data_IF_195882914925
#
_entry.id   IF_195882914925
#
_cell.length_a   1.000
_cell.length_b   1.000
_cell.length_c   1.000
_cell.angle_alpha   90.00
_cell.angle_beta   90.00
_cell.angle_gamma   90.00
#
_symmetry.space_group_name_H-M   'P 1'
#
loop_
_entity.id
_entity.type
_entity.pdbx_description
1 polymer ?
#
# COMPACT_ATOMS: atom_id res chain seq x y z
N UNK A 1 10.28 15.58 -25.76
CA UNK A 1 11.86 14.30 -25.19
C UNK A 1 11.77 13.29 -25.12
N UNK A 2 11.98 12.66 -25.60
CA UNK A 2 11.82 11.24 -25.10
C UNK A 2 13.08 11.25 -23.98
N UNK A 3 12.37 10.34 -23.02
CA UNK A 3 13.80 10.20 -22.39
C UNK A 3 13.89 8.34 -22.68
N UNK A 4 14.79 8.55 -23.01
CA UNK A 4 15.54 6.96 -23.37
C UNK A 4 15.07 6.02 -22.23
N UNK A 5 14.15 5.44 -21.79
CA UNK A 5 14.54 4.51 -20.58
C UNK A 5 15.13 3.41 -20.93
N UNK A 6 15.92 3.71 -20.11
CA UNK A 6 17.09 2.24 -19.63
C UNK A 6 16.95 1.77 -18.98
N UNK A 7 17.14 -0.20 -19.47
CA UNK A 7 16.59 -0.90 -18.58
C UNK A 7 17.08 -1.06 -16.79
N UNK A 8 17.12 -1.50 -16.07
CA UNK A 8 17.66 -1.51 -14.76
C UNK A 8 19.07 -2.01 -14.21
N UNK A 9 19.38 -2.96 -15.03
CA UNK A 9 20.34 -3.52 -15.58
C UNK A 9 21.74 -2.78 -15.65
N UNK A 10 21.37 -1.32 -16.43
CA UNK A 10 21.89 -0.76 -17.27
C UNK A 10 22.67 0.48 -15.66
N UNK A 11 21.55 1.04 -15.05
CA UNK A 11 22.15 1.27 -13.46
C UNK A 11 22.57 1.20 -13.08
N UNK A 12 22.67 -0.70 -12.98
CA UNK A 12 23.35 -1.47 -12.23
C UNK A 12 25.35 -1.45 -12.59
N UNK A 13 25.02 -1.85 -13.67
CA UNK A 13 25.90 -2.03 -14.26
C UNK A 13 27.14 -0.52 -13.67
N UNK A 14 26.75 0.69 -14.37
CA UNK A 14 26.83 1.93 -14.51
C UNK A 14 27.44 1.95 -12.54
N UNK A 15 26.37 1.53 -11.86
CA UNK A 15 26.61 1.91 -10.29
C UNK A 15 28.15 0.67 -10.20
N UNK A 16 28.08 -0.09 -10.56
CA UNK A 16 29.42 -1.38 -10.75
C UNK A 16 30.83 -0.65 -10.88
N UNK A 17 30.60 -0.57 -12.66
CA UNK A 17 31.77 0.54 -13.26
C UNK A 17 32.36 1.48 -12.42
N UNK A 18 31.19 2.42 -11.63
CA UNK A 18 31.62 3.74 -10.79
C UNK A 18 32.50 2.92 -10.02
N UNK A 19 32.21 2.38 -9.10
CA UNK A 19 32.44 1.44 -7.49
C UNK A 19 34.05 1.07 -7.95
N UNK A 20 34.18 0.20 -8.72
CA UNK A 20 35.17 -0.07 -8.87
C UNK A 20 36.56 0.92 -9.63
N UNK A 21 36.08 2.14 -10.63
CA UNK A 21 36.79 3.18 -10.77
C UNK A 21 36.98 3.95 -9.60
N UNK A 22 36.34 3.77 -8.47
CA UNK A 22 36.27 5.09 -7.24
C UNK A 22 37.40 3.82 -5.98
N UNK A 23 37.07 2.63 -6.06
CA UNK A 23 38.37 1.74 -5.35
C UNK A 23 39.67 2.02 -5.80
N UNK A 24 39.54 1.86 -7.29
CA UNK A 24 41.13 1.50 -7.84
C UNK A 24 41.58 3.24 -7.61
N UNK A 25 41.02 4.46 -7.94
CA UNK A 25 41.16 5.60 -7.25
C UNK A 25 41.62 5.57 -5.75
N UNK A 26 41.07 5.17 -4.92
CA UNK A 26 41.35 5.47 -3.75
C UNK A 26 42.48 4.55 -3.70
N UNK A 27 42.44 3.31 -3.77
CA UNK A 27 44.03 2.25 -3.10
C UNK A 27 45.07 3.12 -4.29
N UNK A 28 45.01 3.90 -5.32
CA UNK A 28 46.21 4.03 -5.67
C UNK A 28 46.30 6.06 -5.34
N UNK A 29 45.38 6.88 -5.02
CA UNK A 29 45.49 7.70 -4.11
C UNK A 29 46.32 7.60 -3.01
N UNK A 30 46.28 6.14 -2.17
CA UNK A 30 46.33 6.42 -0.71
C UNK A 30 47.58 5.71 -0.27
N UNK A 31 47.56 4.43 -1.58
CA UNK A 31 48.88 3.39 -1.15
C UNK A 31 49.48 2.98 -2.19
N UNK A 32 49.60 3.41 -3.52
CA UNK A 32 50.10 3.09 -4.78
C UNK A 32 51.91 3.48 -4.89
N UNK A 33 52.31 4.37 -3.64
CA UNK A 33 53.42 4.41 -3.86
C UNK A 33 54.03 4.67 -2.14
N UNK A 34 54.35 3.89 -1.84
CA UNK A 34 54.74 3.23 -0.26
C UNK A 34 56.29 3.72 -0.16
N UNK A 35 56.68 4.71 0.83
CA UNK A 35 57.90 4.90 0.88
C UNK A 35 59.41 3.85 0.79
N UNK A 36 58.96 2.39 1.17
CA UNK A 36 59.39 0.95 0.83
C UNK A 36 61.16 1.13 1.94
N UNK A 37 60.97 1.62 2.63
CA UNK A 37 62.51 2.43 3.50
C UNK A 37 63.26 3.47 2.55
N UNK A 38 62.87 4.04 1.42
CA UNK A 38 63.66 5.21 1.00
C UNK A 38 63.28 6.30 1.20
N UNK A 39 64.43 6.95 1.40
CA UNK A 39 64.03 8.55 1.76
C UNK A 39 63.71 9.48 0.95
N UNK A 40 62.69 10.19 1.00
CA UNK A 40 62.55 10.88 -0.11
C UNK A 40 61.56 12.35 0.39
N UNK A 41 61.91 13.19 -0.51
CA UNK A 41 61.35 14.70 0.23
C UNK A 41 60.15 14.63 0.24
N UNK A 42 58.88 15.10 0.82
CA UNK A 42 57.44 15.23 0.68
C UNK A 42 57.15 16.33 -0.12
N UNK A 43 57.63 17.09 -0.46
CA UNK A 43 57.44 18.25 -1.17
C UNK A 43 57.76 18.33 -3.06
N UNK A 44 58.86 17.57 -3.55
CA UNK A 44 59.06 17.45 -4.29
C UNK A 44 59.40 15.63 -5.35
N UNK A 45 59.40 15.07 -3.69
CA UNK A 45 59.29 13.27 -3.87
C UNK A 45 60.94 13.12 -4.81
N UNK A 46 61.98 14.16 -4.72
CA UNK A 46 63.14 13.68 -5.00
C UNK A 46 63.43 12.54 -3.90
N UNK A 47 64.26 11.60 -4.01
CA UNK A 47 65.39 10.66 -3.27
C UNK A 47 66.54 10.95 -2.61
N UNK A 48 66.37 11.29 -1.57
CA UNK A 48 67.56 11.87 -0.40
C UNK A 48 68.59 10.60 -0.17
N UNK A 49 69.56 10.41 -0.72
CA UNK A 49 69.91 9.38 -0.51
C UNK A 49 70.45 8.85 1.18
N UNK A 50 71.98 8.25 0.93
CA UNK A 50 72.64 8.48 1.97
C UNK A 50 72.98 9.80 2.73
N UNK A 51 72.27 10.98 2.40
CA UNK A 51 73.44 12.01 3.10
C UNK A 51 72.46 12.38 4.25
N UNK A 52 73.50 12.51 5.30
CA UNK A 52 72.26 12.82 6.63
C UNK A 52 72.19 14.20 6.81
N UNK A 53 72.00 15.00 5.82
CA UNK A 53 71.05 16.17 5.61
C UNK A 53 69.52 16.03 5.83
N UNK A 54 69.25 16.81 6.96
CA UNK A 54 67.67 17.34 6.62
C UNK A 54 66.89 18.03 5.22
N UNK A 55 67.71 18.43 4.58
CA UNK A 55 67.51 19.56 3.53
C UNK A 55 67.33 18.73 2.61
N UNK A 56 66.10 18.96 1.70
CA UNK A 56 66.25 18.41 -0.08
C UNK A 56 67.06 19.51 -0.80
N UNK A 57 67.80 18.69 -1.47
CA UNK A 57 68.88 19.57 -2.81
C UNK A 57 68.29 19.85 -3.62
N UNK A 58 66.84 19.74 -4.47
CA UNK A 58 66.03 20.07 -5.21
C UNK A 58 64.82 21.17 -5.20
N UNK A 59 64.76 20.96 -3.90
CA UNK A 59 63.26 21.91 -3.55
C UNK A 59 63.69 23.00 -2.12
N UNK A 60 64.70 22.58 -1.63
CA UNK A 60 66.03 23.77 -0.57
C UNK A 60 64.62 23.58 0.54
N UNK A 61 63.55 22.73 0.92
CA UNK A 61 62.81 22.26 1.95
C UNK A 61 63.50 21.36 3.05
N UNK A 62 63.98 22.53 4.00
CA UNK A 62 64.48 21.91 5.48
C UNK A 62 63.06 20.98 5.95
N UNK A 63 63.84 19.67 6.55
CA UNK A 63 62.57 18.90 6.99
C UNK A 63 63.37 18.41 8.59
N UNK A 64 61.47 18.63 9.56
CA UNK A 64 62.27 19.29 11.21
C UNK A 64 62.91 17.61 11.87
N UNK A 65 61.51 16.23 11.28
CA UNK A 65 62.51 15.01 11.83
C UNK A 65 62.85 14.31 10.66
N UNK A 66 63.30 13.18 10.75
CA UNK A 66 63.85 12.42 9.78
C UNK A 66 62.67 11.49 9.44
N UNK A 67 61.52 10.65 10.06
CA UNK A 67 60.11 10.52 9.61
C UNK A 67 59.59 11.15 8.62
N UNK A 68 59.80 12.28 8.35
CA UNK A 68 58.77 12.85 7.72
C UNK A 68 59.51 12.48 6.05
N UNK A 69 61.00 12.20 5.91
CA UNK A 69 61.26 11.47 4.65
C UNK A 69 60.77 10.28 4.42
N UNK A 70 59.90 9.46 5.39
CA UNK A 70 59.45 8.15 5.12
C UNK A 70 58.05 8.34 5.04
N UNK A 71 57.33 9.65 4.99
CA UNK A 71 55.77 10.12 4.81
C UNK A 71 55.66 9.31 3.09
N UNK A 72 54.22 8.47 2.85
CA UNK A 72 54.06 8.25 1.35
C UNK A 72 53.17 9.21 1.04
N UNK A 73 53.08 9.28 -0.61
CA UNK A 73 52.61 10.49 -1.22
C UNK A 73 51.11 10.30 -1.51
N UNK A 74 50.38 10.65 -0.40
CA UNK A 74 48.92 11.20 -0.34
C UNK A 74 48.59 11.52 -1.89
N UNK A 75 47.58 11.33 -2.79
CA UNK A 75 47.27 12.05 -4.20
C UNK A 75 46.10 12.60 -3.34
N UNK A 76 45.70 13.25 -2.62
CA UNK A 76 44.21 13.82 -2.06
C UNK A 76 43.30 14.44 -3.48
N UNK A 77 43.55 14.97 -4.20
CA UNK A 77 42.57 14.88 -5.83
C UNK A 77 42.22 13.97 -6.16
N UNK A 78 42.96 12.35 -6.34
CA UNK A 78 42.13 11.00 -6.96
C UNK A 78 41.59 10.96 -5.59
N UNK A 79 41.80 11.02 -4.28
CA UNK A 79 40.75 10.69 -3.59
C UNK A 79 39.68 11.58 -3.21
N UNK A 80 39.39 12.82 -3.66
CA UNK A 80 38.28 13.43 -3.83
C UNK A 80 37.66 12.99 -4.98
N UNK A 81 38.12 13.18 -6.14
CA UNK A 81 37.61 12.37 -7.57
C UNK A 81 37.11 11.19 -7.23
N UNK A 82 37.83 9.63 -6.16
CA UNK A 82 37.21 8.35 -6.06
C UNK A 82 35.79 8.79 -5.13
N UNK A 83 35.53 9.85 -3.96
CA UNK A 83 34.43 10.45 -3.40
C UNK A 83 33.43 10.51 -4.48
N UNK A 84 33.67 11.48 -5.52
CA UNK A 84 32.26 11.70 -6.14
C UNK A 84 31.78 10.47 -6.89
N UNK A 85 33.38 9.28 -7.43
CA UNK A 85 32.54 8.07 -8.57
C UNK A 85 31.71 7.54 -7.48
N UNK A 86 31.97 7.60 -5.91
CA UNK A 86 31.35 6.41 -5.51
C UNK A 86 29.69 7.47 -5.32
N UNK A 87 29.60 8.41 -4.80
CA UNK A 87 28.01 9.15 -5.14
C UNK A 87 27.34 9.17 -6.01
N UNK A 88 28.54 9.40 -7.20
CA UNK A 88 27.49 8.89 -8.37
C UNK A 88 27.39 7.63 -8.79
N UNK A 89 27.78 6.44 -8.12
CA UNK A 89 27.95 5.12 -8.41
C UNK A 89 26.50 4.89 -6.96
N UNK A 90 26.66 5.22 -5.88
CA UNK A 90 25.13 5.41 -5.04
C UNK A 90 23.97 6.29 -5.72
N UNK A 91 24.35 7.07 -6.61
CA UNK A 91 23.28 7.64 -7.06
C UNK A 91 22.68 7.12 -8.20
N UNK A 92 23.56 6.59 -8.84
CA UNK A 92 22.94 5.71 -10.32
C UNK A 92 22.56 4.46 -9.61
N UNK A 93 22.89 3.45 -8.50
CA UNK A 93 22.25 2.09 -7.96
C UNK A 93 21.08 2.75 -7.37
N UNK A 94 20.85 4.05 -6.79
CA UNK A 94 19.32 4.04 -6.26
C UNK A 94 18.23 4.58 -7.35
N UNK A 95 18.61 4.78 -8.72
CA UNK A 95 17.80 5.36 -9.47
C UNK A 95 16.45 4.76 -10.11
N UNK A 96 16.84 2.97 -10.37
CA UNK A 96 15.62 2.54 -10.48
C UNK A 96 14.83 2.93 -9.37
N UNK A 97 14.84 2.68 -7.84
CA UNK A 97 14.31 2.53 -6.81
C UNK A 97 14.03 3.61 -6.73
N UNK A 98 14.12 4.63 -7.09
CA UNK A 98 13.81 6.06 -7.10
C UNK A 98 12.44 6.53 -8.33
N UNK A 99 12.80 6.48 -9.39
CA UNK A 99 11.60 6.31 -10.34
C UNK A 99 10.64 5.41 -10.12
N UNK A 100 10.35 4.37 -9.50
CA UNK A 100 9.61 3.28 -9.14
C UNK A 100 8.75 3.53 -7.92
N UNK A 101 9.51 4.28 -6.70
CA UNK A 101 8.61 4.18 -5.49
C UNK A 101 9.19 6.05 -5.43
N UNK A 102 9.33 6.33 -5.91
CA UNK A 102 9.95 8.01 -5.89
C UNK A 102 10.55 8.29 -4.36
N UNK A 103 11.01 9.55 -4.47
CA UNK A 103 12.15 10.03 -3.41
C UNK A 103 11.80 9.88 -1.71
N UNK A 104 10.70 9.45 -1.87
CA UNK A 104 9.60 9.39 -0.34
C UNK A 104 10.36 7.92 -0.16
N UNK A 105 10.35 7.08 -0.62
CA UNK A 105 11.07 5.27 0.17
C UNK A 105 12.28 5.35 0.52
N UNK A 106 12.92 6.08 0.21
CA UNK A 106 14.17 6.47 1.13
C UNK A 106 14.46 6.68 2.22
N UNK A 107 13.43 8.11 2.59
CA UNK A 107 12.88 8.54 3.93
C UNK A 107 12.40 7.59 5.05
N UNK A 108 13.61 6.96 6.05
CA UNK A 108 13.42 6.29 7.09
C UNK A 108 12.31 6.31 7.66
N UNK A 109 11.02 5.12 8.20
CA UNK A 109 9.78 5.03 8.33
C UNK A 109 9.73 6.20 9.78
N UNK A 110 10.65 5.86 10.94
CA UNK A 110 11.02 6.93 11.72
C UNK A 110 10.20 8.69 11.40
N UNK A 111 11.03 9.19 10.48
CA UNK A 111 10.86 10.32 9.76
C UNK A 111 9.74 10.47 9.49
N UNK A 112 9.25 9.38 8.56
CA UNK A 112 7.71 9.78 7.79
C UNK A 112 6.44 9.88 9.13
N UNK A 113 6.45 8.80 10.15
CA UNK A 113 5.96 8.94 11.37
C UNK A 113 5.69 10.45 11.70
N UNK A 114 7.21 10.86 12.16
CA UNK A 114 7.72 12.11 12.97
C UNK A 114 6.90 13.63 12.04
N UNK A 115 7.35 13.08 10.50
CA UNK A 115 6.55 14.46 9.94
C UNK A 115 5.08 14.38 9.21
N UNK A 116 4.41 13.40 9.09
CA UNK A 116 3.31 12.94 8.68
C UNK A 116 1.88 14.03 9.36
N UNK A 117 2.04 14.16 10.86
CA UNK A 117 1.20 14.97 11.33
C UNK A 117 1.33 16.55 11.29
N UNK A 118 2.37 16.92 10.80
CA UNK A 118 3.02 18.11 10.93
C UNK A 118 2.92 18.82 9.43
N UNK A 119 2.42 18.17 8.32
CA UNK A 119 2.57 18.35 6.89
C UNK A 119 1.49 18.68 6.53
N UNK A 120 0.77 19.50 7.18
CA UNK A 120 -0.83 20.48 6.96
C UNK A 120 -0.20 20.46 5.13
N UNK A 121 -1.40 19.65 4.17
CA UNK A 121 -1.48 20.67 3.27
C UNK A 121 -1.95 21.60 3.13
N UNK A 122 -2.06 22.92 2.43
CA UNK A 122 -2.54 23.93 2.23
C UNK A 122 -3.87 23.77 2.30
N UNK A 123 -4.91 24.32 3.37
CA UNK A 123 -6.59 24.00 3.62
C UNK A 123 -6.97 25.04 2.49
N UNK A 124 -7.16 23.81 1.26
CA UNK A 124 -8.18 24.27 0.14
C UNK A 124 -9.16 22.87 0.18
N UNK A 125 -10.03 23.03 -0.07
CA UNK A 125 -10.64 22.11 -0.56
C UNK A 125 -10.96 21.52 -2.07
N UNK A 126 -9.66 21.21 -2.24
CA UNK A 126 -9.05 20.52 -3.63
C UNK A 126 -8.96 19.16 -3.41
N UNK A 127 -9.76 18.51 -3.23
CA UNK A 127 -10.04 17.53 -4.07
C UNK A 127 -9.20 16.14 -3.68
N UNK A 128 -8.88 15.07 -3.01
CA UNK A 128 -8.55 13.73 -3.15
C UNK A 128 -7.14 13.84 -3.96
N UNK A 129 -6.78 14.41 -4.45
CA UNK A 129 -5.33 13.99 -5.64
C UNK A 129 -4.19 14.31 -5.29
N UNK A 130 -4.10 15.09 -4.37
CA UNK A 130 -2.87 15.78 -3.50
C UNK A 130 -2.93 14.92 -2.24
N UNK A 131 -2.93 13.62 -2.25
CA UNK A 131 -2.60 12.65 -0.78
C UNK A 131 -1.33 12.84 -0.57
N UNK A 132 -0.76 13.78 0.28
CA UNK A 132 0.52 13.66 1.23
C UNK A 132 1.15 12.58 0.74
N UNK A 133 1.94 12.17 -0.02
CA UNK A 133 2.67 11.39 -0.47
C UNK A 133 3.58 10.34 0.63
N UNK A 134 3.57 11.17 1.84
CA UNK A 134 4.17 10.61 3.19
C UNK A 134 2.55 9.74 3.71
N UNK A 135 1.76 10.10 3.11
CA UNK A 135 0.43 8.99 3.58
C UNK A 135 0.64 8.02 2.78
N UNK A 136 0.58 8.17 1.84
CA UNK A 136 0.71 6.99 0.59
C UNK A 136 1.56 5.84 1.28
N UNK A 137 3.13 6.55 1.03
CA UNK A 137 4.49 5.67 1.65
C UNK A 137 3.98 5.44 3.11
N UNK A 138 3.14 5.65 4.07
CA UNK A 138 2.99 5.44 5.55
C UNK A 138 2.21 4.30 4.76
N UNK A 139 0.77 4.35 4.50
CA UNK A 139 0.08 3.19 4.41
C UNK A 139 0.52 1.92 3.69
N UNK A 140 1.38 2.49 2.69
CA UNK A 140 2.45 1.34 1.39
C UNK A 140 2.79 0.15 2.45
N UNK A 141 3.92 1.00 3.55
CA UNK A 141 4.81 0.09 4.58
C UNK A 141 3.85 -0.66 5.43
N UNK A 142 2.51 0.01 5.92
CA UNK A 142 1.55 -0.72 6.95
C UNK A 142 1.20 -2.23 6.26
N UNK A 143 0.89 -1.64 5.02
CA UNK A 143 0.25 -3.35 4.45
C UNK A 143 1.08 -3.83 4.27
N UNK A 144 1.89 -3.64 3.47
CA UNK A 144 3.65 -4.57 3.22
C UNK A 144 3.61 -4.98 4.59
N UNK A 145 3.45 -4.83 5.45
CA UNK A 145 3.90 -5.71 6.86
C UNK A 145 5.55 -5.26 7.39
N UNK A 146 5.84 -3.90 6.45
CA UNK A 146 7.43 -3.51 7.32
C UNK A 146 7.39 -2.96 8.60
N UNK A 147 6.44 -2.03 8.90
CA UNK A 147 6.64 -2.24 10.02
C UNK A 147 6.53 -2.62 11.34
N UNK A 148 7.29 -3.05 12.24
CA UNK A 148 7.64 -3.62 13.79
C UNK A 148 6.18 -3.01 14.15
N UNK A 149 5.75 -4.08 15.52
CA UNK A 149 5.20 -3.62 16.06
C UNK A 149 5.08 -2.16 17.00
N UNK A 150 6.53 -2.05 18.02
CA UNK A 150 6.19 -0.35 18.18
C UNK A 150 6.27 0.48 17.32
N UNK A 151 6.63 0.36 15.67
CA UNK A 151 6.72 1.39 14.81
C UNK A 151 4.61 1.39 14.72
N UNK A 152 3.98 0.91 14.42
CA UNK A 152 2.63 0.58 14.65
C UNK A 152 1.82 1.45 16.15
N UNK A 153 2.56 0.83 17.20
CA UNK A 153 1.96 1.51 17.82
C UNK A 153 2.23 2.83 18.21
N UNK A 154 3.76 3.39 17.68
CA UNK A 154 4.13 4.48 17.68
C UNK A 154 3.28 5.58 16.89
N UNK A 155 2.82 5.19 15.52
CA UNK A 155 1.91 5.70 14.46
C UNK A 155 0.76 5.78 15.59
N UNK A 156 -0.51 4.74 15.67
CA UNK A 156 -1.46 4.63 15.59
C UNK A 156 -1.55 5.71 17.45
N UNK A 157 -0.65 6.11 17.76
CA UNK A 157 -0.41 7.21 19.15
C UNK A 157 -0.29 8.59 18.66
N UNK A 158 0.63 8.85 17.55
CA UNK A 158 0.98 9.68 17.14
C UNK A 158 -0.52 10.49 16.03
N UNK A 159 -1.16 9.62 15.63
CA UNK A 159 -2.48 9.81 14.74
C UNK A 159 -3.67 10.22 15.89
N UNK A 160 -3.55 9.37 17.26
CA UNK A 160 -4.64 9.33 18.04
C UNK A 160 -4.41 11.15 18.62
N UNK A 161 -2.89 11.36 19.13
CA UNK A 161 -2.60 12.81 19.46
C UNK A 161 -2.88 14.02 18.38
N UNK A 162 -3.23 13.93 17.09
CA UNK A 162 -3.49 14.44 16.17
C UNK A 162 -5.12 14.96 15.65
N UNK A 163 -5.73 13.53 16.38
CA UNK A 163 -7.25 13.55 16.08
C UNK A 163 -7.73 14.43 17.64
N UNK A 164 -8.22 15.66 16.67
CA UNK A 164 -8.79 16.65 17.40
C UNK A 164 -10.69 16.55 17.51
N UNK A 165 -10.98 15.67 19.01
CA UNK A 165 -12.34 15.92 18.58
C UNK A 165 -13.66 17.28 18.85
N UNK A 166 -12.66 17.92 19.11
CA UNK A 166 -12.97 19.56 18.87
C UNK A 166 -13.58 20.32 17.69
N UNK A 167 -12.99 19.19 16.79
CA UNK A 167 -12.57 20.24 15.11
C UNK A 167 -12.00 19.34 14.19
N UNK A 168 -12.99 18.30 13.98
CA UNK A 168 -12.69 17.04 12.70
C UNK A 168 -12.53 18.05 12.01
N UNK A 169 -10.95 17.40 11.30
CA UNK A 169 -10.33 17.95 10.37
C UNK A 169 -10.77 16.97 9.14
N UNK A 170 -10.17 17.81 7.52
CA UNK A 170 -10.86 16.24 6.58
C UNK A 170 -9.58 15.09 6.61
N UNK A 171 -8.56 15.45 7.59
CA UNK A 171 -7.81 14.67 7.59
C UNK A 171 -7.72 13.58 8.83
N UNK A 172 -9.08 13.53 9.61
CA UNK A 172 -10.26 12.82 10.36
C UNK A 172 -9.85 11.55 10.37
N UNK A 173 -10.44 11.24 8.78
CA UNK A 173 -10.77 10.11 8.19
C UNK A 173 -9.43 8.96 8.36
N UNK A 174 -8.55 10.12 7.40
CA UNK A 174 -7.01 9.50 6.91
C UNK A 174 -6.50 8.59 8.38
N UNK A 175 -6.46 9.83 9.65
CA UNK A 175 -6.18 9.12 10.46
C UNK A 175 -6.77 8.22 10.99
N UNK A 176 -7.74 8.18 11.13
CA UNK A 176 -8.48 6.76 11.65
C UNK A 176 -8.48 5.85 11.23
N UNK A 177 -8.34 5.39 9.69
CA UNK A 177 -8.09 4.39 9.33
C UNK A 177 -6.81 4.04 9.03
N UNK A 178 -5.76 4.89 8.98
CA UNK A 178 -4.26 4.56 9.55
C UNK A 178 -4.41 3.94 10.84
N UNK A 179 -4.99 4.38 12.03
CA UNK A 179 -5.08 3.62 13.47
C UNK A 179 -5.65 2.17 13.21
N UNK A 180 -7.00 2.34 12.51
CA UNK A 180 -7.36 0.62 12.29
C UNK A 180 -6.29 -0.21 11.32
N UNK A 181 -5.65 0.24 10.45
CA UNK A 181 -4.48 -0.96 9.90
C UNK A 181 -3.63 -0.81 10.83
N UNK A 182 -3.28 -0.51 11.95
CA UNK A 182 -2.31 -0.25 13.08
C UNK A 182 -2.49 -2.11 13.80
N UNK A 183 -3.72 -2.54 14.15
CA UNK A 183 -4.20 -3.34 14.51
C UNK A 183 -4.14 -3.42 16.18
N UNK A 184 -3.64 -2.93 16.93
CA UNK A 184 -3.96 -2.63 18.14
C UNK A 184 -3.96 -1.62 18.58
N UNK A 185 -4.79 -1.21 19.26
CA UNK A 185 -5.11 0.37 20.10
C UNK A 185 -4.31 0.04 21.49
N UNK A 186 -3.04 1.32 21.42
CA UNK A 186 -3.06 1.55 23.24
C UNK A 186 -4.44 1.82 23.95
N UNK A 187 -4.82 2.24 25.04
CA UNK A 187 -5.99 2.76 25.77
C UNK A 187 -6.33 4.22 25.28
N UNK A 188 -5.06 5.38 25.24
CA UNK A 188 -5.35 6.48 24.70
C UNK A 188 -5.72 6.57 23.10
N UNK A 189 -5.35 5.23 22.05
CA UNK A 189 -5.72 5.42 21.07
C UNK A 189 -7.23 4.93 20.70
N UNK A 190 -7.76 4.29 21.90
CA UNK A 190 -9.00 3.23 22.18
C UNK A 190 -10.02 5.48 22.67
N UNK A 191 -9.26 5.72 23.32
CA UNK A 191 -10.21 6.81 24.18
C UNK A 191 -10.38 7.91 22.99
N UNK A 192 -9.61 8.11 22.28
CA UNK A 192 -9.50 9.32 21.10
C UNK A 192 -10.35 8.80 19.89
N UNK A 193 -10.75 7.57 19.64
CA UNK A 193 -11.38 7.10 18.83
C UNK A 193 -13.29 6.98 19.60
N UNK A 194 -13.05 6.72 20.78
CA UNK A 194 -14.27 7.29 21.21
C UNK A 194 -14.89 8.51 21.30
N UNK A 195 -13.92 9.52 21.82
CA UNK A 195 -14.11 10.68 22.05
C UNK A 195 -14.58 10.84 19.88
N UNK A 196 -14.27 10.26 18.65
CA UNK A 196 -15.20 10.93 17.63
C UNK A 196 -16.09 10.27 17.39
N UNK A 197 -16.09 9.20 17.83
CA UNK A 197 -17.61 8.29 17.47
C UNK A 197 -18.92 9.41 17.83
N UNK A 198 -18.59 10.67 18.82
CA UNK A 198 -19.34 11.69 19.12
C UNK A 198 -19.25 12.65 18.62
N UNK A 199 -19.03 12.62 17.09
CA UNK A 199 -18.32 13.92 15.93
C UNK A 199 -19.66 14.41 15.74
N UNK A 200 -19.78 15.73 15.64
CA UNK A 200 -21.22 16.13 14.27
C UNK A 200 -21.27 15.78 13.03
N UNK A 201 -19.80 15.30 12.89
CA UNK A 201 -19.46 14.98 11.25
C UNK A 201 -19.75 13.31 11.50
N UNK A 202 -20.21 12.78 9.95
CA UNK A 202 -21.11 11.61 10.07
C UNK A 202 -19.35 10.61 9.43
N UNK A 203 -19.05 11.19 8.61
CA UNK A 203 -17.83 10.74 7.98
C UNK A 203 -16.79 10.12 9.01
N UNK A 204 -16.61 11.24 9.64
CA UNK A 204 -15.55 10.54 11.06
C UNK A 204 -16.12 10.03 12.17
N UNK A 205 -17.06 10.18 12.03
CA UNK A 205 -18.08 9.06 13.45
C UNK A 205 -17.55 7.21 12.62
N UNK A 206 -18.30 7.55 11.31
CA UNK A 206 -18.61 5.97 10.63
C UNK A 206 -16.86 5.43 10.75
N UNK A 207 -15.63 6.49 10.38
CA UNK A 207 -14.26 6.21 10.33
C UNK A 207 -14.12 5.44 12.04
N UNK A 208 -14.19 6.51 12.25
CA UNK A 208 -14.01 6.16 14.30
C UNK A 208 -14.21 4.83 14.77
N UNK A 209 -15.84 4.52 14.49
CA UNK A 209 -16.41 3.33 14.55
C UNK A 209 -15.75 2.03 14.02
N UNK A 210 -15.49 2.08 12.49
CA UNK A 210 -14.82 1.17 12.45
C UNK A 210 -13.09 0.68 12.42
N UNK A 211 -12.87 2.01 12.95
CA UNK A 211 -11.46 2.14 13.80
C UNK A 211 -11.65 1.14 14.83
N UNK A 212 -12.33 1.50 15.51
CA UNK A 212 -12.82 0.69 16.93
C UNK A 212 -13.20 -1.01 16.69
N UNK A 213 -13.97 -1.24 16.06
CA UNK A 213 -13.76 -2.30 15.34
C UNK A 213 -12.63 -3.38 14.98
N UNK A 214 -12.15 -2.82 14.14
CA UNK A 214 -10.22 -3.39 13.70
C UNK A 214 -10.23 -3.23 14.89
N UNK A 215 -9.40 -2.52 16.52
CA UNK A 215 -8.87 -2.17 17.12
C UNK A 215 -9.19 -3.01 18.58
N UNK A 216 -10.57 -3.36 18.28
CA UNK A 216 -10.89 -3.76 20.32
C UNK A 216 -12.18 -3.82 20.17
N UNK A 217 -12.88 -4.95 19.47
CA UNK A 217 -13.89 -5.42 19.89
C UNK A 217 -14.41 -6.07 21.38
N UNK A 218 -13.16 -5.94 21.91
CA UNK A 218 -12.91 -6.99 22.96
C UNK A 218 -13.42 -6.29 24.28
N UNK A 219 -13.51 -4.57 24.05
CA UNK A 219 -14.83 -4.02 25.35
C UNK A 219 -16.07 -3.49 24.65
N UNK A 220 -17.19 -3.90 25.75
CA UNK A 220 -18.49 -4.23 25.63
C UNK A 220 -18.89 -2.84 25.04
N UNK A 221 -18.96 -1.77 25.50
CA UNK A 221 -18.92 -0.71 25.44
C UNK A 221 -18.62 -0.25 23.68
N UNK A 222 -18.12 -0.63 23.21
CA UNK A 222 -17.90 0.00 21.42
C UNK A 222 -19.32 -1.31 21.21
N UNK A 223 -19.42 -2.69 21.67
CA UNK A 223 -20.16 -2.95 20.41
C UNK A 223 -22.11 -2.68 21.12
N UNK A 224 -22.06 -2.02 22.44
CA UNK A 224 -23.19 -1.45 22.70
C UNK A 224 -23.38 -0.03 21.57
N UNK A 225 -22.41 0.63 21.52
CA UNK A 225 -22.59 2.16 20.56
C UNK A 225 -22.72 1.22 19.38
N UNK A 226 -21.97 0.20 18.70
CA UNK A 226 -22.49 -0.41 17.35
C UNK A 226 -23.81 -0.62 17.11
N UNK A 227 -24.52 -1.64 18.45
CA UNK A 227 -25.86 -1.85 18.21
C UNK A 227 -26.69 -0.83 18.10
N UNK A 228 -26.72 0.35 19.39
CA UNK A 228 -27.37 1.62 19.28
C UNK A 228 -27.72 2.28 17.95
N UNK A 229 -26.40 2.39 17.08
CA UNK A 229 -26.26 2.81 16.18
C UNK A 229 -26.98 2.20 15.09
N UNK A 230 -26.82 0.49 14.69
CA UNK A 230 -27.50 -0.27 13.92
C UNK A 230 -28.87 -0.44 14.03
N UNK A 231 -29.37 -0.44 15.36
CA UNK A 231 -30.74 0.19 15.76
C UNK A 231 -31.41 1.31 15.12
N UNK A 232 -30.71 2.40 15.17
CA UNK A 232 -31.21 3.56 14.90
C UNK A 232 -29.96 4.13 13.88
N UNK A 233 -30.45 3.88 12.43
CA UNK A 233 -29.01 4.44 11.73
C UNK A 233 -28.98 5.58 11.02
N UNK A 234 -28.10 6.22 10.80
CA UNK A 234 -28.40 7.66 10.79
C UNK A 234 -28.98 7.63 9.18
N UNK A 235 -30.05 8.84 8.60
CA UNK A 235 -30.18 9.30 7.75
C UNK A 235 -29.39 9.71 6.41
N UNK A 236 -29.57 8.92 5.41
CA UNK A 236 -28.60 8.87 4.15
C UNK A 236 -28.25 10.26 4.05
N UNK A 237 -26.70 10.22 3.55
CA UNK A 237 -25.92 11.37 3.00
C UNK A 237 -26.69 11.61 1.25
N UNK A 238 -26.74 12.83 0.86
CA UNK A 238 -27.08 13.13 -0.41
C UNK A 238 -25.84 12.43 -1.12
N UNK A 239 -26.39 12.10 -2.18
CA UNK A 239 -25.19 11.25 -3.43
C UNK A 239 -24.05 12.34 -3.65
N UNK A 240 -24.35 13.61 -3.80
CA UNK A 240 -23.23 14.49 -4.24
C UNK A 240 -21.89 14.23 -3.14
N UNK A 241 -21.82 13.91 -2.04
CA UNK A 241 -20.98 13.15 -1.27
C UNK A 241 -20.63 11.40 -1.45
N UNK A 242 -20.64 10.96 -2.50
CA UNK A 242 -20.49 9.81 -2.90
C UNK A 242 -20.01 8.41 -3.08
N UNK A 243 -18.60 9.56 -2.38
CA UNK A 243 -17.50 7.85 -2.31
C UNK A 243 -17.72 7.03 -1.13
N UNK A 244 -18.74 7.16 -0.41
CA UNK A 244 -18.89 6.90 0.70
C UNK A 244 -20.13 6.51 1.48
N UNK A 245 -20.71 5.69 0.99
CA UNK A 245 -22.39 5.65 1.54
C UNK A 245 -22.59 5.15 3.03
N UNK A 246 -23.75 5.23 3.45
CA UNK A 246 -24.35 5.48 4.68
C UNK A 246 -23.99 3.27 5.24
N UNK A 247 -24.06 3.05 4.08
CA UNK A 247 -23.66 1.12 4.24
C UNK A 247 -22.14 1.10 5.00
N UNK A 248 -21.02 2.20 5.50
CA UNK A 248 -19.84 2.11 5.62
C UNK A 248 -19.79 1.38 6.84
N UNK A 249 -20.50 1.80 7.86
CA UNK A 249 -20.47 1.29 9.55
C UNK A 249 -20.52 -0.35 9.17
N UNK A 250 -20.94 -0.78 8.54
CA UNK A 250 -22.02 -2.32 7.91
C UNK A 250 -20.73 -3.18 7.38
N UNK A 251 -19.91 -2.80 6.90
CA UNK A 251 -18.81 -2.76 6.08
C UNK A 251 -17.24 -3.53 6.89
N UNK A 252 -17.19 -2.45 8.85
CA UNK A 252 -16.26 -2.46 9.32
C UNK A 252 -16.87 -3.59 10.16
N UNK A 253 -18.02 -3.96 10.32
CA UNK A 253 -17.85 -4.78 11.45
C UNK A 253 -17.62 -6.73 11.07
N UNK A 254 -17.36 -6.78 12.23
CA UNK A 254 -16.37 -8.35 12.23
C UNK A 254 -17.12 -9.35 11.77
N UNK A 255 -16.46 -9.59 10.46
CA UNK A 255 -17.31 -11.24 9.96
C UNK A 255 -16.76 -12.43 10.46
N UNK A 256 -15.43 -12.34 11.84
CA UNK A 256 -15.47 -13.21 12.42
C UNK A 256 -15.25 -13.23 13.53
N UNK A 257 -15.41 -13.72 15.22
CA UNK A 257 -15.00 -13.59 16.13
C UNK A 257 -16.26 -14.45 17.09
N UNK A 258 -16.52 -14.25 17.97
CA UNK A 258 -17.32 -14.27 18.92
C UNK A 258 -18.90 -13.66 18.68
N UNK A 259 -18.57 -12.12 18.44
CA UNK A 259 -19.46 -10.99 18.99
C UNK A 259 -20.45 -11.08 17.52
N UNK A 260 -20.29 -11.85 16.40
CA UNK A 260 -20.54 -11.88 15.19
C UNK A 260 -22.00 -12.55 15.33
N UNK A 261 -22.86 -13.14 15.88
CA UNK A 261 -24.00 -13.49 16.39
C UNK A 261 -24.95 -12.02 17.10
N UNK A 262 -24.29 -11.24 17.49
CA UNK A 262 -24.91 -10.24 18.20
C UNK A 262 -25.26 -9.03 16.93
N UNK A 263 -24.83 -9.31 15.55
CA UNK A 263 -24.95 -8.05 14.77
C UNK A 263 -26.45 -9.04 13.78
N UNK A 264 -26.18 -10.46 13.62
CA UNK A 264 -26.79 -10.82 12.78
C UNK A 264 -28.12 -10.52 12.74
N UNK A 265 -29.48 -10.33 13.87
CA UNK A 265 -30.84 -10.00 13.92
C UNK A 265 -30.85 -8.52 13.70
N UNK A 266 -29.99 -7.74 13.77
CA UNK A 266 -29.79 -6.28 13.23
C UNK A 266 -29.99 -6.16 12.02
N UNK A 267 -28.91 -6.40 11.20
CA UNK A 267 -28.64 -6.58 9.59
C UNK A 267 -29.80 -7.38 9.39
N UNK A 268 -30.64 -8.30 9.62
CA UNK A 268 -31.48 -8.87 9.36
C UNK A 268 -32.72 -7.51 9.10
N UNK A 269 -32.92 -7.14 10.08
CA UNK A 269 -33.81 -5.84 10.49
C UNK A 269 -33.79 -4.87 9.10
N UNK A 270 -32.72 -4.04 9.09
CA UNK A 270 -32.06 -3.22 8.14
C UNK A 270 -32.48 -3.94 6.54
N UNK A 271 -32.49 -5.17 6.44
CA UNK A 271 -32.95 -5.53 4.66
C UNK A 271 -34.48 -5.83 4.85
N UNK A 272 -35.35 -6.56 5.68
CA UNK A 272 -36.00 -6.48 5.88
C UNK A 272 -36.90 -5.11 5.77
N UNK A 273 -36.56 -3.76 6.25
CA UNK A 273 -36.86 -2.37 6.63
C UNK A 273 -36.44 -1.72 5.27
N UNK A 274 -35.77 -2.78 4.16
CA UNK A 274 -35.62 -1.63 3.14
C UNK A 274 -34.35 -0.74 3.19
N UNK A 275 -33.64 -0.43 4.65
CA UNK A 275 -33.47 0.91 4.52
C UNK A 275 -32.56 1.20 3.82
N UNK A 276 -31.67 2.19 3.57
CA UNK A 276 -30.50 2.63 2.73
C UNK A 276 -29.25 1.95 2.72
N UNK A 277 -29.27 1.09 4.39
CA UNK A 277 -27.60 0.41 4.06
C UNK A 277 -28.25 -0.79 4.24
N UNK A 278 -29.34 -1.26 3.79
CA UNK A 278 -29.71 -3.15 2.91
C UNK A 278 -28.78 -3.75 2.19
N UNK A 279 -28.11 -2.91 1.27
CA UNK A 279 -27.10 -4.27 0.60
C UNK A 279 -25.80 -4.22 1.24
N UNK A 280 -25.53 -3.00 1.85
CA UNK A 280 -24.27 -3.56 2.92
C UNK A 280 -24.34 -4.43 4.00
N UNK A 281 -25.51 -4.54 4.70
CA UNK A 281 -26.23 -5.99 5.75
C UNK A 281 -25.97 -7.15 4.35
N UNK A 282 -26.74 -7.24 3.59
CA UNK A 282 -26.67 -8.33 2.24
C UNK A 282 -25.40 -8.75 2.26
N UNK A 283 -24.36 -7.92 1.88
CA UNK A 283 -22.84 -8.03 1.91
C UNK A 283 -22.20 -9.07 2.77
N UNK A 284 -22.50 -8.25 3.97
CA UNK A 284 -21.80 -8.41 5.38
C UNK A 284 -22.46 -9.93 5.52
N UNK A 285 -23.96 -10.29 5.63
CA UNK A 285 -24.85 -11.33 5.91
C UNK A 285 -23.45 -12.79 5.61
N UNK A 286 -23.29 -12.36 3.77
CA UNK A 286 -22.74 -13.32 3.03
C UNK A 286 -21.88 -13.66 3.15
N UNK A 287 -20.59 -12.50 3.98
CA UNK A 287 -19.15 -12.73 4.41
C UNK A 287 -19.61 -13.53 5.85
N UNK A 288 -20.19 -13.61 6.09
CA UNK A 288 -20.35 -14.25 7.83
C UNK A 288 -20.51 -15.82 7.72
N UNK A 289 -21.26 -16.09 6.45
CA UNK A 289 -21.23 -17.17 5.72
C UNK A 289 -22.87 -18.42 6.70
N UNK A 290 -22.39 -19.04 6.38
CA UNK A 290 -23.43 -20.43 7.13
C UNK A 290 -24.19 -19.68 8.42
N UNK A 291 -23.00 -19.26 9.63
CA UNK A 291 -23.68 -18.54 10.73
C UNK A 291 -25.11 -17.43 11.07
N UNK A 292 -25.32 -16.86 9.42
CA UNK A 292 -26.55 -15.82 9.27
C UNK A 292 -27.45 -17.16 8.10
N UNK A 293 -27.69 -18.38 8.74
CA UNK A 293 -28.34 -18.75 8.02
C UNK A 293 -30.17 -18.24 8.31
N UNK A 294 -30.41 -17.67 9.57
CA UNK A 294 -31.28 -17.04 9.54
C UNK A 294 -32.38 -15.93 8.82
N UNK A 295 -30.81 -15.16 8.36
CA UNK A 295 -31.10 -14.50 7.16
C UNK A 295 -31.96 -14.82 5.68
N UNK A 296 -32.00 -16.03 5.63
CA UNK A 296 -32.44 -16.51 4.62
C UNK A 296 -33.53 -16.40 4.15
N UNK A 297 -34.66 -16.06 4.53
CA UNK A 297 -36.09 -15.48 4.20
C UNK A 297 -36.40 -14.10 4.48
N UNK A 298 -35.21 -12.99 4.90
CA UNK A 298 -35.47 -11.85 4.64
C UNK A 298 -34.70 -11.53 3.71
N UNK A 299 -33.49 -12.22 3.02
CA UNK A 299 -32.90 -11.93 1.66
C UNK A 299 -33.64 -12.41 0.99
N UNK A 300 -34.61 -13.81 0.89
CA UNK A 300 -35.41 -14.09 -0.18
C UNK A 300 -36.93 -12.89 -0.16
N UNK A 301 -37.12 -12.37 0.86
CA UNK A 301 -37.76 -11.13 0.53
C UNK A 301 -37.84 -9.60 -0.07
N UNK A 302 -36.31 -9.70 0.07
CA UNK A 302 -35.65 -8.44 -0.05
C UNK A 302 -35.43 -8.53 -2.00
N UNK A 303 -34.97 -9.93 -2.11
CA UNK A 303 -34.78 -10.35 -3.79
C UNK A 303 -36.15 -9.67 -4.86
N UNK A 304 -36.70 -10.14 -4.28
CA UNK A 304 -38.37 -9.86 -4.44
C UNK A 304 -39.00 -8.57 -4.49
N UNK A 305 -38.49 -7.52 -3.90
CA UNK A 305 -38.67 -6.01 -3.81
C UNK A 305 -37.71 -5.59 -5.19
N UNK A 306 -36.42 -5.96 -5.68
CA UNK A 306 -35.55 -5.46 -5.93
C UNK A 306 -35.89 -6.04 -7.41
N UNK A 307 -37.02 -5.68 -8.27
CA UNK A 307 -36.80 -6.76 -9.45
C UNK A 307 -36.43 -5.82 -10.50
N UNK A 308 -35.83 -4.54 -10.57
CA UNK A 308 -35.01 -4.10 -11.28
C UNK A 308 -33.66 -3.67 -11.36
N UNK A 309 -32.96 -3.88 -10.37
CA UNK A 309 -31.91 -3.46 -9.69
C UNK A 309 -31.03 -4.78 -9.85
N UNK A 310 -30.39 -5.01 -10.89
CA UNK A 310 -29.24 -6.41 -11.12
C UNK A 310 -28.68 -6.26 -10.41
N UNK A 311 -27.76 -5.15 -9.72
CA UNK A 311 -26.53 -5.59 -8.63
C UNK A 311 -26.87 -5.83 -7.19
N UNK A 312 -27.85 -5.10 -6.62
CA UNK A 312 -28.67 -6.05 -5.83
C UNK A 312 -28.88 -7.20 -5.84
N UNK A 313 -29.42 -7.49 -7.04
CA UNK A 313 -29.94 -9.09 -7.10
C UNK A 313 -28.71 -10.34 -6.88
N UNK A 314 -27.43 -9.90 -8.11
CA UNK A 314 -26.46 -10.64 -8.06
C UNK A 314 -25.91 -10.69 -6.26
N UNK A 315 -25.75 -9.74 -5.58
CA UNK A 315 -25.39 -9.51 -4.46
C UNK A 315 -25.96 -10.13 -3.00
N UNK A 316 -27.60 -10.28 -3.04
CA UNK A 316 -28.28 -11.23 -2.76
C UNK A 316 -27.88 -12.53 -2.81
N UNK A 317 -28.43 -13.28 -4.42
CA UNK A 317 -28.08 -14.58 -4.60
C UNK A 317 -26.85 -14.79 -4.17
N UNK A 318 -25.79 -14.01 -4.37
CA UNK A 318 -24.11 -14.55 -4.01
C UNK A 318 -24.47 -14.43 -2.37
N UNK A 319 -25.10 -14.04 -1.78
CA UNK A 319 -24.91 -13.69 0.02
C UNK A 319 -25.56 -15.02 0.04
N UNK A 320 -26.91 -15.85 -0.27
CA UNK A 320 -27.89 -16.43 -0.01
C UNK A 320 -27.73 -17.82 -0.20
N UNK A 321 -25.91 -17.50 -1.03
CA UNK A 321 -25.41 -19.11 -2.10
C UNK A 321 -24.12 -19.32 -0.88
N UNK A 322 -23.73 -18.61 0.08
CA UNK A 322 -22.57 -18.55 0.79
C UNK A 322 -23.26 -19.09 2.41
N UNK A 323 -24.12 -18.35 2.49
CA UNK A 323 -24.96 -18.84 3.83
C UNK A 323 -26.33 -19.99 4.20
N UNK A 324 -26.25 -20.49 2.84
CA UNK A 324 -26.69 -21.79 2.55
C UNK A 324 -25.81 -23.10 2.28
N UNK A 325 -24.22 -22.38 2.12
CA UNK A 325 -23.04 -23.68 1.78
C UNK A 325 -22.97 -23.87 0.53
N UNK A 326 -24.13 -23.40 -0.15
CA UNK A 326 -23.57 -23.95 -1.57
C UNK A 326 -22.22 -23.43 -2.16
N UNK A 327 -21.72 -21.83 -1.84
CA UNK A 327 -20.21 -21.65 -1.91
C UNK A 327 -19.72 -21.61 -0.46
N UNK A 328 -18.11 -21.61 -0.73
CA UNK A 328 -17.64 -21.31 0.60
C UNK A 328 -17.04 -19.95 1.07
N UNK A 329 -16.74 -18.91 0.16
CA UNK A 329 -16.56 -17.40 0.10
C UNK A 329 -17.90 -16.58 -1.33
N UNK A 330 -17.91 -15.58 -0.53
CA UNK A 330 -18.26 -14.33 -1.46
C UNK A 330 -17.66 -14.41 -2.65
N UNK A 331 -16.30 -14.57 -2.72
CA UNK A 331 -15.51 -14.52 -4.09
C UNK A 331 -15.89 -15.91 -4.90
N UNK A 332 -15.70 -17.21 -4.39
CA UNK A 332 -16.36 -18.05 -5.01
C UNK A 332 -17.41 -17.76 -5.41
N UNK A 333 -18.87 -17.40 -4.79
CA UNK A 333 -19.89 -17.44 -5.07
C UNK A 333 -20.21 -16.21 -6.33
N UNK A 334 -19.10 -14.53 -6.43
CA UNK A 334 -19.36 -14.09 -7.56
C UNK A 334 -18.61 -14.84 -8.73
N UNK A 335 -17.37 -15.35 -8.48
CA UNK A 335 -16.65 -15.96 -9.76
C UNK A 335 -17.27 -17.12 -10.07
N UNK A 336 -18.34 -17.71 -9.83
CA UNK A 336 -19.41 -18.73 -10.73
C UNK A 336 -20.56 -17.72 -11.55
N UNK A 337 -20.37 -16.56 -10.79
CA UNK A 337 -21.04 -15.65 -11.94
C UNK A 337 -20.25 -14.97 -12.80
N UNK A 338 -19.38 -14.77 -13.03
CA UNK A 338 -17.99 -14.89 -14.24
C UNK A 338 -18.76 -15.35 -15.25
N UNK A 339 -18.98 -16.67 -15.09
CA UNK A 339 -19.43 -18.24 -16.34
C UNK A 339 -20.43 -17.16 -16.75
N UNK A 340 -21.34 -16.61 -16.20
CA UNK A 340 -22.86 -16.11 -16.78
C UNK A 340 -23.28 -15.52 -17.97
N UNK A 341 -24.12 -15.74 -18.21
CA UNK A 341 -24.98 -15.46 -20.05
C UNK A 341 -24.72 -13.67 -20.02
N UNK A 342 -24.65 -12.76 -19.11
CA UNK A 342 -25.08 -11.63 -19.84
C UNK A 342 -23.61 -10.60 -19.06
N UNK A 343 -23.27 -9.61 -20.06
CA UNK A 343 -22.08 -8.76 -19.71
C UNK A 343 -22.33 -7.72 -18.42
N UNK A 344 -23.24 -7.17 -18.01
CA UNK A 344 -23.29 -6.66 -17.18
C UNK A 344 -23.26 -7.17 -16.13
N UNK A 345 -24.01 -8.66 -15.77
CA UNK A 345 -23.61 -9.67 -14.42
C UNK A 345 -22.10 -9.76 -14.39
N UNK A 346 -21.48 -9.84 -15.50
CA UNK A 346 -19.85 -10.31 -15.40
C UNK A 346 -19.10 -8.89 -14.78
N UNK A 347 -19.32 -8.01 -15.20
CA UNK A 347 -18.78 -6.19 -15.14
C UNK A 347 -19.22 -6.44 -14.04
N UNK A 348 -20.12 -6.49 -13.15
CA UNK A 348 -20.82 -6.46 -11.66
C UNK A 348 -19.93 -7.37 -10.42
N UNK A 349 -20.08 -8.31 -11.00
CA UNK A 349 -19.18 -9.62 -10.48
C UNK A 349 -17.78 -9.36 -10.57
N UNK A 350 -17.14 -8.93 -11.18
CA UNK A 350 -15.73 -8.34 -11.21
C UNK A 350 -15.32 -7.24 -10.40
N UNK A 351 -15.76 -6.19 -10.05
CA UNK A 351 -16.11 -5.18 -9.31
C UNK A 351 -16.35 -5.61 -8.04
N UNK A 352 -17.14 -6.16 -7.67
CA UNK A 352 -17.49 -7.16 -6.68
C UNK A 352 -16.39 -7.92 -5.61
N UNK A 353 -15.86 -8.75 -7.04
CA UNK A 353 -14.57 -9.76 -6.61
C UNK A 353 -13.50 -8.52 -6.04
N UNK A 354 -13.61 -7.57 -6.46
CA UNK A 354 -12.24 -6.58 -6.06
C UNK A 354 -12.64 -6.31 -4.34
N UNK A 355 -13.80 -5.63 -4.40
CA UNK A 355 -14.58 -5.65 -3.04
C UNK A 355 -14.67 -6.05 -1.96
N UNK A 356 -14.34 -7.51 -2.40
CA UNK A 356 -14.55 -8.24 -0.88
C UNK A 356 -13.56 -9.06 -0.14
N UNK A 357 -12.26 -8.29 0.03
CA UNK A 357 -11.22 -8.06 0.35
C UNK A 357 -10.38 -9.23 0.63
N UNK A 358 -9.78 -10.00 -0.13
CA UNK A 358 -8.88 -11.31 0.21
C UNK A 358 -9.25 -12.10 0.58
N UNK A 359 -10.40 -13.43 -0.46
CA UNK A 359 -10.39 -14.57 -0.02
C UNK A 359 -10.97 -15.27 -1.24
N UNK A 360 -9.62 -14.97 -1.90
CA UNK A 360 -9.85 -15.95 -2.86
C UNK A 360 -9.23 -17.31 -2.97
N UNK A 361 -9.61 -18.27 -3.32
CA UNK A 361 -10.16 -19.81 -3.47
C UNK A 361 -9.27 -20.07 -4.64
N UNK A 362 -8.31 -21.23 -4.89
CA UNK A 362 -8.03 -21.70 -5.86
C UNK A 362 -9.41 -22.22 -6.88
N UNK A 363 -10.56 -22.57 -6.61
CA UNK A 363 -11.53 -22.55 -7.66
C UNK A 363 -11.89 -20.87 -8.09
N UNK A 364 -12.07 -20.26 -7.03
CA UNK A 364 -11.95 -18.91 -7.54
C UNK A 364 -11.32 -18.72 -8.64
N UNK A 365 -9.72 -18.40 -8.50
CA UNK A 365 -9.26 -18.41 -9.45
C UNK A 365 -8.74 -18.74 -10.65
N UNK A 366 -9.38 -20.11 -10.65
CA UNK A 366 -9.64 -20.86 -11.79
C UNK A 366 -10.66 -20.07 -12.83
N UNK A 367 -11.68 -19.98 -12.28
CA UNK A 367 -13.18 -19.40 -12.74
C UNK A 367 -12.64 -17.79 -13.14
N UNK A 368 -11.61 -17.02 -12.50
CA UNK A 368 -11.49 -16.01 -12.76
C UNK A 368 -10.17 -16.04 -14.33
N UNK A 369 -9.71 -16.83 -14.44
CA UNK A 369 -8.80 -17.57 -15.34
C UNK A 369 -9.60 -17.77 -16.99
N UNK A 370 -10.90 -18.51 -16.44
CA UNK A 370 -11.35 -18.53 -17.91
C UNK A 370 -12.13 -17.51 -18.21
N UNK A 371 -13.01 -16.74 -17.27
CA UNK A 371 -13.52 -16.13 -17.54
C UNK A 371 -12.74 -14.76 -18.42
N UNK A 372 -11.97 -14.18 -18.12
CA UNK A 372 -10.77 -13.50 -18.56
C UNK A 372 -10.68 -14.02 -20.41
N UNK A 373 -10.37 -14.95 -21.04
CA UNK A 373 -10.02 -15.55 -21.62
C UNK A 373 -11.12 -15.46 -22.73
N UNK A 374 -12.38 -15.76 -21.67
CA UNK A 374 -14.02 -15.79 -22.76
C UNK A 374 -14.36 -14.85 -23.14
N UNK A 375 -13.68 -13.41 -22.10
CA UNK A 375 -14.68 -12.18 -22.30
C UNK A 375 -14.68 -11.56 -23.70
N UNK A 376 -15.99 -11.33 -23.99
CA UNK A 376 -15.88 -10.49 -25.49
C UNK A 376 -15.77 -8.89 -25.08
N UNK A 377 -16.55 -8.48 -24.30
CA UNK A 377 -16.45 -7.27 -23.73
C UNK A 377 -15.04 -6.45 -23.03
N UNK A 378 -14.72 -5.80 -24.07
CA UNK A 378 -12.90 -5.14 -23.46
C UNK A 378 -13.23 -4.00 -22.42
N UNK A 379 -14.57 -3.38 -21.83
CA UNK A 379 -14.95 -2.55 -20.83
C UNK A 379 -14.93 -3.69 -19.45
N UNK A 380 -15.82 -4.86 -19.69
CA UNK A 380 -15.36 -5.67 -18.75
C UNK A 380 -14.01 -6.40 -18.26
N UNK A 381 -13.65 -6.85 -19.27
CA UNK A 381 -12.47 -7.38 -19.57
C UNK A 381 -11.24 -5.95 -18.68
N UNK A 382 -11.57 -5.11 -19.17
CA UNK A 382 -10.40 -4.23 -18.39
C UNK A 382 -10.13 -4.00 -16.93
N UNK A 383 -12.00 -4.00 -16.54
CA UNK A 383 -12.44 -4.45 -14.81
C UNK A 383 -12.02 -5.15 -14.03
N UNK A 384 -12.32 -6.30 -15.10
CA UNK A 384 -11.61 -7.44 -14.34
C UNK A 384 -10.00 -7.53 -13.99
N UNK A 385 -9.16 -7.10 -15.20
CA UNK A 385 -8.06 -7.14 -15.13
C UNK A 385 -7.55 -5.92 -14.09
N UNK A 386 -8.49 -4.95 -13.82
CA UNK A 386 -7.82 -3.93 -12.58
C UNK A 386 -8.65 -4.57 -11.68
N UNK A 387 -9.24 -5.35 -11.34
CA UNK A 387 -9.72 -5.91 -9.77
C UNK A 387 -8.62 -6.95 -9.59
N UNK A 388 -8.48 -7.83 -10.40
CA UNK A 388 -6.81 -8.86 -9.86
C UNK A 388 -5.50 -8.32 -9.62
N UNK A 389 -5.36 -6.84 -10.32
CA UNK A 389 -4.10 -5.97 -9.91
C UNK A 389 -4.10 -5.77 -8.59
N UNK A 390 -5.10 -5.86 -8.58
CA UNK A 390 -5.63 -4.80 -6.85
C UNK A 390 -5.20 -6.10 -6.21
N UNK A 391 -5.31 -7.11 -6.48
CA UNK A 391 -5.20 -8.30 -5.39
C UNK A 391 -4.03 -9.57 -5.33
N UNK A 392 -2.64 -8.48 -5.10
CA UNK A 392 -1.61 -9.08 -5.93
C UNK A 392 -1.16 -10.30 -5.77
N UNK A 393 -1.17 -11.12 -4.03
CA UNK A 393 -0.12 -12.26 -4.31
C UNK A 393 -0.69 -13.55 -4.89
N UNK A 394 -2.36 -13.58 -4.44
CA UNK A 394 -2.79 -14.71 -4.99
C UNK A 394 -3.41 -14.84 -6.65
N UNK A 395 -3.36 -13.88 -6.90
CA UNK A 395 -3.68 -13.60 -8.48
C UNK A 395 -2.40 -14.19 -8.99
N UNK A 396 -1.24 -14.09 -8.95
CA UNK A 396 0.16 -14.38 -9.53
C UNK A 396 0.07 -15.35 -10.64
N UNK A 397 -0.95 -16.72 -10.42
CA UNK A 397 -1.28 -17.70 -11.12
C UNK A 397 -2.15 -17.07 -12.50
N UNK A 398 -2.67 -15.97 -12.65
CA UNK A 398 -3.32 -15.73 -13.42
C UNK A 398 -2.47 -14.83 -14.64
N UNK A 399 -1.20 -14.65 -14.59
CA UNK A 399 0.04 -14.28 -15.31
C UNK A 399 -0.21 -14.73 -17.35
N UNK A 400 -0.34 -16.14 -16.62
CA UNK A 400 -0.32 -16.46 -18.52
C UNK A 400 -1.63 -16.50 -19.01
N UNK A 401 -2.64 -16.20 -18.46
CA UNK A 401 -3.99 -15.83 -19.13
C UNK A 401 -3.46 -14.08 -19.78
N UNK A 402 -3.18 -13.05 -18.78
CA UNK A 402 -3.17 -11.99 -19.12
C UNK A 402 -1.71 -12.00 -19.93
N UNK A 403 -1.18 -12.89 -19.96
CA UNK A 403 -0.34 -12.22 -21.17
C UNK A 403 -0.97 -12.96 -22.67
N UNK A 404 -1.35 -14.00 -22.54
CA UNK A 404 -2.55 -14.19 -23.64
C UNK A 404 -3.41 -13.37 -23.76
N UNK A 405 -4.15 -12.44 -23.19
CA UNK A 405 -4.50 -11.11 -23.58
C UNK A 405 -4.17 -10.24 -24.35
N UNK A 406 -3.02 -10.02 -23.57
CA UNK A 406 -1.59 -8.68 -24.14
C UNK A 406 -1.51 -8.76 -25.49
N UNK A 407 -0.85 -10.48 -25.84
CA UNK A 407 -0.96 -10.89 -26.98
C UNK A 407 -2.03 -10.82 -28.56
N UNK A 408 -3.11 -11.07 -27.89
CA UNK A 408 -4.73 -10.87 -29.21
C UNK A 408 -4.39 -9.36 -29.36
N UNK A 409 -4.48 -9.51 -30.72
CA UNK A 409 -4.29 -8.30 -31.58
C UNK A 409 -5.66 -7.84 -31.36
N UNK A 410 -6.59 -8.49 -31.74
CA UNK A 410 -8.20 -8.17 -31.64
C UNK A 410 -8.82 -8.09 -30.51
N UNK A 411 -7.57 -7.40 -29.51
CA UNK A 411 -8.14 -6.77 -28.97
C UNK A 411 -8.30 -5.11 -28.20
N UNK A 412 -9.00 -4.02 -28.10
CA UNK A 412 -8.16 -2.52 -27.73
C UNK A 412 -7.10 -2.38 -27.44
N UNK A 413 -6.36 -0.95 -27.82
CA UNK A 413 -5.06 -0.69 -27.46
C UNK A 413 -5.63 -0.41 -25.42
N UNK A 414 -6.58 0.04 -25.29
CA UNK A 414 -6.71 0.13 -23.68
C UNK A 414 -7.00 -1.29 -22.73
N UNK A 415 -7.51 -2.23 -23.40
CA UNK A 415 -7.49 -3.61 -22.85
C UNK A 415 -6.16 -3.93 -22.69
N UNK A 416 -5.25 -3.69 -23.70
CA UNK A 416 -3.98 -4.37 -23.65
C UNK A 416 -2.95 -3.65 -22.94
N UNK A 417 -3.20 -2.12 -22.75
CA UNK A 417 -2.39 -1.51 -21.70
C UNK A 417 -3.00 -2.07 -20.53
N UNK A 418 -3.99 -1.89 -20.26
CA UNK A 418 -4.50 -2.70 -18.88
C UNK A 418 -3.80 -3.87 -18.42
N UNK A 419 -3.90 -5.02 -19.57
CA UNK A 419 -3.46 -6.27 -19.40
C UNK A 419 -1.90 -5.91 -18.94
N UNK A 420 -1.11 -5.09 -19.91
CA UNK A 420 0.22 -5.14 -19.44
C UNK A 420 0.82 -4.22 -17.80
N UNK A 421 -0.41 -3.65 -17.85
CA UNK A 421 -0.18 -2.57 -16.31
C UNK A 421 -0.01 -3.78 -15.32
N UNK A 422 -1.28 -4.31 -15.46
CA UNK A 422 -1.88 -5.47 -14.54
C UNK A 422 -0.38 -6.58 -14.40
N UNK A 423 -0.04 -7.41 -15.37
CA UNK A 423 0.96 -7.75 -15.28
C UNK A 423 2.18 -7.22 -14.64
N UNK A 424 2.55 -5.83 -14.66
CA UNK A 424 3.64 -4.87 -14.48
C UNK A 424 3.65 -5.40 -12.81
N UNK A 425 2.45 -4.60 -12.31
CA UNK A 425 2.23 -4.89 -10.74
C UNK A 425 1.91 -6.26 -10.62
N UNK A 426 1.63 -7.50 -10.95
CA UNK A 426 1.49 -8.75 -10.40
C UNK A 426 2.82 -9.47 -10.47
N UNK A 427 3.80 -8.89 -11.50
CA UNK A 427 5.61 -9.31 -11.46
C UNK A 427 6.56 -8.82 -10.58
N UNK A 428 5.54 -7.43 -10.23
CA UNK A 428 6.54 -6.78 -9.26
C UNK A 428 6.12 -5.54 -8.03
N UNK A 429 5.04 -7.06 -7.57
CA UNK A 429 4.36 -6.71 -6.04
C UNK A 429 5.35 -5.63 -5.04
N UNK A 430 4.49 -4.50 -5.11
CA UNK A 430 5.14 -3.57 -4.03
C UNK A 430 6.12 -3.78 -2.75
#
# INVERSE_FOLDING_TARGET
MVMLELPDWAYLTAAAALSIGAALLMYWGLLADPSRGRRRCPKCWYEIGEVKTLCCPECGRVMNHEKQLLRPRRRWWMVALAVVLVLGASASGMWPQTRRHGLGYYIPTWAIIRLYPTFDPPSGKQRRSDTSWLYMELSTRLEAGELSESQRSLVATRMADALSPAQPTYESDEYTWIIAECGEASDKTTDALLAMTHSSDMVVRAFALGALTRVGLSKPEIAEILEAILRNPPAPVPPETEEWGTGFIVDFLPTSGPDVERFIPLLINLVEQQLPQARAAVRWLGLVGPRAREALPALERFAATQSEDLESKIEIECAADVIAGRAKTMTEAYSRRLASDSAPKRRYAAVMMYNVKRQFTPEALENIGRAILTENDDDALQQMLTAIANAPRECVSLLPQMREILADETRSAATRDTAKWSIDLLEHPR
#
